data_IF_643337564853
#
_entry.id   IF_643337564853
#
_cell.length_a   1.000
_cell.length_b   1.000
_cell.length_c   1.000
_cell.angle_alpha   90.00
_cell.angle_beta   90.00
_cell.angle_gamma   90.00
#
_symmetry.space_group_name_H-M   'P 1'
#
loop_
_entity.id
_entity.type
_entity.pdbx_description
1 polymer ?
#
# COMPACT_ATOMS: atom_id res chain seq x y z
N UNK A 1 10.58 11.39 -6.79
CA UNK A 1 8.97 11.57 -7.40
C UNK A 1 8.79 9.64 -7.05
N UNK A 2 7.63 9.21 -6.29
CA UNK A 2 7.68 7.60 -6.23
C UNK A 2 7.41 7.34 -7.98
N UNK A 3 7.89 5.96 -7.86
CA UNK A 3 7.93 5.44 -9.53
C UNK A 3 7.03 4.23 -9.56
N UNK A 4 6.19 3.56 -9.81
CA UNK A 4 5.78 2.21 -10.02
C UNK A 4 6.16 1.62 -11.07
N UNK A 5 6.61 0.52 -11.57
CA UNK A 5 6.57 -0.52 -12.96
C UNK A 5 5.88 -1.46 -12.47
N UNK A 6 4.59 -1.84 -13.43
CA UNK A 6 4.31 -3.59 -13.38
C UNK A 6 4.08 -3.70 -14.54
N UNK A 7 4.29 -4.85 -14.38
CA UNK A 7 3.69 -6.27 -15.21
C UNK A 7 2.51 -7.03 -15.01
N UNK A 8 1.43 -7.13 -15.74
CA UNK A 8 0.35 -8.37 -15.37
C UNK A 8 -0.10 -9.08 -16.47
N UNK A 9 0.05 -10.63 -16.08
CA UNK A 9 -0.70 -11.37 -17.34
C UNK A 9 -1.10 -12.30 -16.90
N UNK A 10 -2.66 -12.10 -17.58
CA UNK A 10 -3.69 -13.06 -16.55
C UNK A 10 -3.36 -14.31 -17.08
N UNK A 11 -2.90 -14.94 -18.02
CA UNK A 11 -2.64 -16.45 -18.51
C UNK A 11 -1.20 -16.04 -19.30
N UNK A 12 -0.32 -16.34 -18.06
CA UNK A 12 1.31 -17.20 -18.08
C UNK A 12 1.53 -18.27 -18.99
N UNK A 13 2.85 -18.26 -20.19
CA UNK A 13 3.05 -19.02 -21.01
C UNK A 13 3.06 -20.57 -20.38
N UNK A 14 3.62 -20.18 -19.51
CA UNK A 14 4.86 -21.34 -18.08
C UNK A 14 4.00 -21.12 -16.59
N UNK A 15 3.75 -22.82 -16.24
CA UNK A 15 3.60 -22.88 -14.82
C UNK A 15 4.42 -22.26 -13.73
N UNK A 16 5.76 -21.79 -14.62
CA UNK A 16 6.07 -21.16 -13.15
C UNK A 16 6.79 -19.76 -13.74
N UNK A 17 6.09 -19.08 -14.86
CA UNK A 17 5.95 -17.52 -15.05
C UNK A 17 4.88 -17.03 -14.26
N UNK A 18 5.57 -15.58 -13.35
CA UNK A 18 4.67 -14.81 -12.90
C UNK A 18 3.47 -13.91 -13.49
N UNK A 19 2.64 -14.21 -12.44
CA UNK A 19 1.35 -13.54 -13.03
C UNK A 19 1.14 -11.91 -13.01
N UNK A 20 2.00 -11.07 -11.83
CA UNK A 20 2.26 -9.98 -11.35
C UNK A 20 3.91 -9.66 -11.29
N UNK A 21 4.51 -9.02 -11.68
CA UNK A 21 5.78 -8.65 -11.64
C UNK A 21 5.62 -7.01 -10.93
N UNK A 22 6.27 -6.33 -9.96
CA UNK A 22 5.57 -4.94 -9.61
C UNK A 22 6.89 -4.81 -8.57
N UNK A 23 7.90 -3.45 -9.11
CA UNK A 23 8.29 -2.94 -8.87
C UNK A 23 8.47 -1.56 -8.52
N UNK A 24 8.74 -1.00 -7.39
CA UNK A 24 8.34 0.50 -6.77
C UNK A 24 9.64 1.37 -6.17
N UNK A 25 9.72 2.31 -6.41
CA UNK A 25 10.71 3.20 -6.28
C UNK A 25 9.99 4.39 -4.86
N UNK A 26 10.21 4.14 -3.60
CA UNK A 26 9.44 5.42 -2.56
C UNK A 26 10.52 6.38 -2.27
N UNK A 27 10.09 7.51 -3.17
CA UNK A 27 11.03 8.71 -2.96
C UNK A 27 10.38 9.40 -1.41
N UNK A 28 10.94 9.30 -0.47
CA UNK A 28 11.12 9.79 1.21
C UNK A 28 12.37 9.68 1.65
N UNK A 29 12.02 10.92 2.83
CA UNK A 29 13.47 11.32 3.56
C UNK A 29 14.15 9.18 4.09
N UNK A 30 15.36 9.59 4.11
CA UNK A 30 16.31 8.29 4.47
C UNK A 30 16.39 8.07 6.04
N UNK A 31 15.92 8.91 6.78
CA UNK A 31 16.09 8.70 7.94
C UNK A 31 14.50 8.34 8.41
N UNK A 32 13.39 8.56 7.71
CA UNK A 32 12.13 8.23 8.45
C UNK A 32 11.93 6.65 8.37
N UNK A 33 11.86 6.40 9.97
CA UNK A 33 11.97 4.98 10.64
C UNK A 33 10.75 4.26 9.20
N UNK A 34 10.95 2.67 9.07
CA UNK A 34 10.35 1.94 8.67
C UNK A 34 10.24 0.62 8.93
N UNK A 35 9.21 -0.25 9.16
CA UNK A 35 9.22 -1.72 9.17
C UNK A 35 9.36 -2.33 8.02
N UNK A 36 10.65 -3.40 7.94
CA UNK A 36 10.79 -4.02 6.64
C UNK A 36 8.67 -4.81 6.55
N UNK A 37 9.03 -5.27 4.89
CA UNK A 37 7.49 -5.89 4.36
C UNK A 37 7.47 -7.09 5.22
N UNK A 38 6.11 -7.19 6.51
CA UNK A 38 5.78 -8.46 6.85
C UNK A 38 4.59 -8.77 6.56
N UNK A 39 3.63 -9.78 7.21
CA UNK A 39 2.44 -9.76 7.47
C UNK A 39 1.89 -9.36 8.58
N UNK A 40 0.84 -9.23 8.43
CA UNK A 40 -0.15 -8.03 9.55
C UNK A 40 -1.65 -7.94 9.37
N UNK A 41 -2.27 -7.28 10.54
CA UNK A 41 -3.52 -7.12 10.07
C UNK A 41 -4.31 -8.34 10.72
N UNK A 42 -5.95 -8.47 11.01
CA UNK A 42 -6.35 -9.41 11.97
C UNK A 42 -6.02 -10.70 11.64
N UNK A 43 -5.96 -11.33 10.51
CA UNK A 43 -5.79 -12.19 9.82
C UNK A 43 -4.69 -12.60 9.08
N UNK A 44 -3.28 -11.63 9.30
CA UNK A 44 -2.28 -11.68 8.58
C UNK A 44 -2.08 -11.81 6.92
N UNK A 45 -3.30 -11.50 6.57
CA UNK A 45 -3.77 -11.51 5.22
C UNK A 45 -3.23 -9.72 4.19
N UNK A 46 -2.64 -8.98 4.92
CA UNK A 46 -1.65 -7.86 4.38
C UNK A 46 -0.70 -8.21 4.34
N UNK A 47 0.41 -8.12 3.57
CA UNK A 47 1.60 -8.03 3.31
C UNK A 47 2.33 -6.31 3.13
N UNK A 48 2.91 -5.92 3.59
CA UNK A 48 3.75 -4.67 3.69
C UNK A 48 4.33 -4.27 4.49
N UNK A 49 5.62 -2.93 3.97
CA UNK A 49 6.04 -2.09 4.96
C UNK A 49 5.22 -1.44 5.94
N UNK A 50 5.20 -0.93 6.57
CA UNK A 50 4.83 -0.29 8.24
C UNK A 50 5.88 1.23 8.16
N UNK A 51 5.02 2.13 8.45
CA UNK A 51 5.87 3.43 8.53
C UNK A 51 5.74 3.14 10.21
N UNK A 52 6.86 3.82 10.79
CA UNK A 52 7.43 3.86 12.11
C UNK A 52 7.68 5.25 13.06
N UNK A 53 7.38 6.29 12.02
CA UNK A 53 7.28 7.63 12.15
C UNK A 53 6.56 7.96 13.51
N UNK A 54 7.25 8.57 14.36
CA UNK A 54 6.19 8.55 15.88
C UNK A 54 5.18 10.01 15.23
N UNK A 55 4.13 8.83 15.78
CA UNK A 55 2.58 9.51 15.20
C UNK A 55 2.19 9.54 14.44
N UNK A 56 3.14 8.62 12.96
CA UNK A 56 2.35 8.37 11.88
C UNK A 56 2.14 7.04 11.87
N UNK A 57 2.81 5.98 12.95
CA UNK A 57 2.62 4.89 13.10
C UNK A 57 1.25 3.91 12.02
N UNK A 58 1.58 3.05 11.92
CA UNK A 58 0.58 1.77 10.78
C UNK A 58 0.04 2.34 9.62
N UNK A 59 1.09 3.37 9.04
CA UNK A 59 0.66 3.72 7.74
C UNK A 59 1.66 3.00 6.77
N UNK A 60 1.12 2.48 5.60
CA UNK A 60 1.94 2.15 4.22
C UNK A 60 1.86 2.98 2.95
N UNK A 61 2.94 2.71 2.07
CA UNK A 61 3.18 3.01 0.90
C UNK A 61 2.83 2.62 0.03
N UNK A 62 3.15 0.71 0.05
CA UNK A 62 2.56 -0.45 -0.64
C UNK A 62 2.18 -1.40 -0.08
N UNK A 63 0.71 -2.31 -0.74
CA UNK A 63 0.86 -3.31 0.04
C UNK A 63 -0.23 -4.49 -0.81
N UNK A 64 -0.15 -5.27 -0.46
CA UNK A 64 -0.96 -6.43 -0.71
C UNK A 64 -1.25 -6.99 -0.01
N UNK A 65 -2.74 -7.72 -0.59
CA UNK A 65 -3.51 -8.81 0.40
C UNK A 65 -3.30 -9.90 -0.31
N UNK A 66 -3.63 -11.33 1.02
CA UNK A 66 -3.61 -12.41 -0.21
C UNK A 66 -4.65 -12.78 -0.86
N UNK A 67 -5.94 -12.12 -1.08
CA UNK A 67 -6.70 -11.97 -1.65
C UNK A 67 -6.67 -11.24 -3.11
N UNK A 68 -5.21 -10.87 -3.41
CA UNK A 68 -5.37 -10.25 -4.51
C UNK A 68 -5.33 -9.17 -4.71
N UNK A 69 -5.77 -8.06 -4.10
CA UNK A 69 -5.62 -6.90 -3.96
C UNK A 69 -4.65 -6.12 -3.54
N UNK A 70 -3.91 -4.96 -4.58
CA UNK A 70 -2.86 -4.09 -3.98
C UNK A 70 -3.14 -2.88 -4.39
N UNK A 71 -2.59 -1.94 -3.18
CA UNK A 71 -2.82 -0.79 -2.97
C UNK A 71 -1.35 0.12 -3.06
N UNK A 72 -1.47 1.28 -3.65
CA UNK A 72 -0.03 1.83 -3.43
C UNK A 72 -0.53 3.75 -3.49
N UNK A 73 0.41 3.54 -2.81
CA UNK A 73 0.55 5.39 -2.86
C UNK A 73 1.65 5.91 -3.42
N UNK A 74 1.25 7.03 -4.90
CA UNK A 74 1.77 7.51 -5.45
C UNK A 74 2.03 9.47 -4.55
N UNK A 75 3.37 9.73 -4.85
CA UNK A 75 3.99 11.05 -4.09
C UNK A 75 2.97 11.91 -4.79
N UNK A 76 2.48 12.79 -3.88
CA UNK A 76 1.57 14.11 -4.01
C UNK A 76 2.61 14.65 -3.52
N UNK A 77 2.74 15.93 -4.29
CA UNK A 77 3.72 17.25 -3.78
C UNK A 77 3.11 17.88 -2.65
N UNK A 78 2.58 18.09 -1.63
CA UNK A 78 1.80 19.13 -0.86
C UNK A 78 3.11 20.21 -0.25
N UNK A 79 2.73 21.42 -0.82
CA UNK A 79 3.37 23.06 -0.68
C UNK A 79 3.40 23.10 1.28
N UNK A 80 1.94 22.85 1.77
CA UNK A 80 2.30 23.11 3.25
C UNK A 80 2.16 21.34 4.11
N UNK A 81 2.55 20.83 4.54
CA UNK A 81 2.62 19.74 5.03
C UNK A 81 2.08 19.79 6.63
N UNK A 82 0.89 19.23 7.38
CA UNK A 82 0.10 18.88 8.85
C UNK A 82 0.73 18.67 9.58
N UNK A 83 1.32 19.08 10.69
CA UNK A 83 2.02 18.26 11.60
C UNK A 83 1.13 17.25 12.60
N UNK A 84 -0.23 17.78 12.35
CA UNK A 84 -1.18 16.81 12.85
C UNK A 84 -1.84 15.80 11.90
N UNK A 85 -1.44 15.50 10.76
CA UNK A 85 -1.98 14.79 10.10
C UNK A 85 -1.66 13.51 10.11
N UNK A 86 -2.65 12.25 9.97
CA UNK A 86 -1.94 10.70 10.39
C UNK A 86 -1.36 10.69 9.00
N UNK A 87 -0.46 9.31 9.62
CA UNK A 87 0.51 8.39 8.92
C UNK A 87 -0.15 7.94 7.48
N UNK A 88 0.56 7.66 6.45
CA UNK A 88 -0.04 7.71 4.70
C UNK A 88 -0.86 6.44 4.91
N UNK A 89 -1.82 6.36 4.35
CA UNK A 89 -3.20 5.03 4.57
C UNK A 89 -2.65 4.70 5.81
N UNK A 90 -2.90 4.72 7.36
CA UNK A 90 -2.95 4.66 7.87
C UNK A 90 -4.26 4.00 8.25
N UNK A 91 -4.09 2.29 8.59
CA UNK A 91 -4.79 1.73 8.28
C UNK A 91 -5.14 0.97 10.42
N UNK A 92 -5.22 1.48 11.03
CA UNK A 92 -5.93 1.41 12.66
C UNK A 92 -7.27 1.86 12.59
N UNK A 93 -7.78 1.06 14.01
CA UNK A 93 -9.29 1.40 14.04
C UNK A 93 -9.25 3.21 14.10
N UNK A 94 -10.33 3.52 13.93
CA UNK A 94 -10.71 5.22 13.81
C UNK A 94 -11.00 5.52 15.02
N UNK A 95 -9.96 6.38 15.69
CA UNK A 95 -9.65 6.84 17.08
C UNK A 95 -11.50 7.75 16.90
N UNK A 96 -11.69 7.75 17.79
CA UNK A 96 -13.49 8.25 18.18
C UNK A 96 -13.59 9.92 17.80
N UNK A 97 -14.86 10.06 17.75
CA UNK A 97 -15.12 11.33 16.70
C UNK A 97 -14.67 12.52 17.35
N UNK A 98 -13.54 12.83 18.12
CA UNK A 98 -13.18 14.25 18.74
C UNK A 98 -11.41 14.71 18.03
N UNK A 99 -11.28 13.89 17.54
CA UNK A 99 -9.67 14.14 16.63
C UNK A 99 -9.75 14.35 15.67
N UNK A 100 -9.81 15.33 14.32
CA UNK A 100 -10.13 15.96 12.78
C UNK A 100 -8.55 15.67 12.43
N UNK A 101 -7.83 14.68 12.71
CA UNK A 101 -6.47 14.20 11.91
C UNK A 101 -7.11 13.78 10.57
N UNK A 102 -6.62 14.31 9.56
CA UNK A 102 -6.99 13.93 7.96
C UNK A 102 -5.79 13.32 7.97
N UNK A 103 -5.98 12.04 6.71
CA UNK A 103 -5.02 11.20 6.36
C UNK A 103 -4.23 12.02 5.80
N UNK A 104 -2.67 11.87 5.51
CA UNK A 104 -2.21 12.84 4.52
C UNK A 104 -2.02 12.78 3.04
N UNK A 105 -2.44 13.44 2.41
CA UNK A 105 -2.56 13.47 0.98
C UNK A 105 -1.90 12.90 0.01
N UNK A 106 -2.40 11.52 -0.35
CA UNK A 106 -1.78 11.01 -0.95
C UNK A 106 -2.52 10.59 -2.80
N UNK A 107 -2.16 10.21 -3.78
CA UNK A 107 -2.41 9.51 -5.01
C UNK A 107 -2.50 8.28 -4.82
N UNK A 108 -4.03 8.13 -4.07
CA UNK A 108 -3.81 6.22 -4.03
C UNK A 108 -4.11 5.57 -5.56
N UNK A 109 -3.76 4.91 -5.80
CA UNK A 109 -3.72 3.54 -6.41
C UNK A 109 -4.21 2.67 -6.43
N UNK A 110 -5.82 2.07 -6.38
CA UNK A 110 -6.32 0.86 -6.00
C UNK A 110 -6.41 0.56 -7.58
N UNK A 111 -5.37 -0.94 -7.60
CA UNK A 111 -5.71 -2.04 -8.73
C UNK A 111 -6.15 -3.32 -8.02
N UNK A 112 -7.52 -3.37 -8.16
CA UNK A 112 -8.56 -4.28 -7.82
C UNK A 112 -7.89 -5.81 -9.06
N UNK A 113 -7.10 -6.83 -8.46
CA UNK A 113 -6.90 -7.43 -9.79
C UNK A 113 -8.41 -8.55 -9.28
N UNK A 114 -8.88 -9.08 -10.71
CA UNK A 114 -10.19 -9.42 -10.52
C UNK A 114 -9.84 -10.95 -9.67
N UNK A 115 -10.68 -11.08 -9.17
CA UNK A 115 -10.66 -12.70 -7.85
C UNK A 115 -10.57 -13.88 -9.19
N UNK A 116 -9.71 -14.66 -8.77
CA UNK A 116 -9.32 -16.15 -9.33
C UNK A 116 -10.54 -16.70 -9.75
N UNK A 117 -11.01 -16.18 -9.11
CA UNK A 117 -12.63 -17.75 -8.88
C UNK A 117 -13.36 -17.22 -9.97
N UNK A 118 -13.61 -16.07 -10.68
CA UNK A 118 -14.62 -15.58 -11.85
C UNK A 118 -14.54 -15.91 -13.50
N UNK A 119 -13.54 -16.64 -13.71
CA UNK A 119 -13.10 -17.27 -15.04
C UNK A 119 -14.31 -18.15 -15.80
N UNK A 120 -14.75 -18.17 -16.71
CA UNK A 120 -15.42 -19.15 -17.24
C UNK A 120 -14.65 -20.68 -17.75
N UNK A 121 -14.32 -21.38 -17.62
CA UNK A 121 -13.71 -22.33 -17.78
C UNK A 121 -14.35 -22.83 -19.50
N UNK A 122 -13.02 -23.00 -20.26
CA UNK A 122 -13.05 -23.23 -21.77
C UNK A 122 -11.74 -24.20 -21.66
#
# INVERSE_FOLDING_TARGET
MCIIFFKFDPRPVSKNAYRLILAANRDEFYHRPSKVADFWGSNNEILSGLDMEEGKEGGTWLGISMRGKLAALTNYLQPHQDPSARGRAHVGPPVSPGGGAQPAASATGVCSLPQVNSWPTF
#
